data_IF_288576942743
#
_entry.id   IF_288576942743
#
_cell.length_a   1.000
_cell.length_b   1.000
_cell.length_c   1.000
_cell.angle_alpha   90.00
_cell.angle_beta   90.00
_cell.angle_gamma   90.00
#
_symmetry.space_group_name_H-M   'P 1'
#
loop_
_entity.id
_entity.type
_entity.pdbx_description
1 polymer ?
#
# COMPACT_ATOMS: atom_id res chain seq x y z
N UNK A 1 -22.47 -11.28 23.94
CA UNK A 1 -21.67 -11.30 22.40
C UNK A 1 -20.77 -10.55 22.08
N UNK A 2 -19.17 -10.96 22.24
CA UNK A 2 -18.47 -10.61 21.76
C UNK A 2 -18.13 -10.70 20.22
N UNK A 3 -18.21 -9.22 19.95
CA UNK A 3 -17.82 -9.34 18.35
C UNK A 3 -16.35 -9.61 18.58
N UNK A 4 -16.02 -10.24 16.78
CA UNK A 4 -15.11 -10.24 16.48
C UNK A 4 -14.17 -9.26 16.20
N UNK A 5 -13.23 -8.96 16.61
CA UNK A 5 -11.92 -7.84 16.54
C UNK A 5 -11.31 -8.42 15.30
N UNK A 6 -12.09 -7.60 14.18
CA UNK A 6 -11.09 -7.92 12.85
C UNK A 6 -11.12 -7.03 11.96
N UNK A 7 -10.57 -5.95 11.73
CA UNK A 7 -10.27 -5.06 11.17
C UNK A 7 -9.02 -5.08 10.70
N UNK A 8 -8.74 -5.80 9.48
CA UNK A 8 -7.19 -5.43 8.79
C UNK A 8 -7.83 -4.79 7.69
N UNK A 9 -8.75 -3.92 6.95
CA UNK A 9 -8.38 -3.44 5.58
C UNK A 9 -7.25 -2.47 5.10
N UNK A 10 -6.21 -1.73 6.24
CA UNK A 10 -5.33 -1.00 5.82
C UNK A 10 -4.12 -1.00 7.02
N UNK A 11 -4.03 -2.45 7.49
CA UNK A 11 -3.22 -2.74 8.76
C UNK A 11 -3.14 -1.53 10.35
N UNK A 12 -4.52 -1.20 9.94
CA UNK A 12 -4.94 -0.53 11.34
C UNK A 12 -5.98 -1.13 12.37
N UNK A 13 -5.57 -2.11 13.53
CA UNK A 13 -6.19 -2.51 14.41
C UNK A 13 -7.18 -1.17 14.75
N UNK A 14 -8.60 -1.57 14.72
CA UNK A 14 -9.42 -0.36 15.37
C UNK A 14 -9.34 -0.99 16.98
N UNK A 15 -8.88 -0.15 17.88
CA UNK A 15 -8.80 -0.54 19.16
C UNK A 15 -10.25 -0.07 19.16
N UNK A 16 -11.18 -0.59 20.76
CA UNK A 16 -12.28 -0.33 20.86
C UNK A 16 -12.71 0.89 21.51
N UNK A 17 -11.63 2.16 21.77
CA UNK A 17 -11.63 3.90 21.89
C UNK A 17 -11.85 4.18 20.34
N UNK A 18 -11.83 3.57 19.61
CA UNK A 18 -11.65 4.49 18.60
C UNK A 18 -13.07 3.66 18.03
N UNK A 19 -14.32 3.61 18.03
CA UNK A 19 -15.44 2.70 18.09
C UNK A 19 -16.58 4.42 18.71
N UNK A 20 -16.09 4.73 19.60
CA UNK A 20 -16.39 6.12 20.39
C UNK A 20 -16.28 7.41 19.86
N UNK A 21 -15.23 7.93 19.30
CA UNK A 21 -14.72 8.98 19.10
C UNK A 21 -15.51 10.26 18.27
N UNK A 22 -16.83 9.50 17.39
CA UNK A 22 -17.99 10.33 16.92
C UNK A 22 -19.20 10.25 17.65
N UNK A 23 -19.26 9.71 18.43
CA UNK A 23 -20.73 10.22 19.06
C UNK A 23 -21.73 9.44 18.17
N UNK A 24 -21.82 8.88 17.60
CA UNK A 24 -22.85 8.12 16.91
C UNK A 24 -22.24 6.70 16.50
N UNK A 25 -22.32 5.44 17.33
CA UNK A 25 -21.30 4.56 16.99
C UNK A 25 -22.32 3.46 15.90
N UNK A 26 -21.80 2.67 14.90
CA UNK A 26 -22.15 1.75 13.38
C UNK A 26 -23.32 1.11 14.70
N UNK A 27 -24.53 0.89 13.86
CA UNK A 27 -25.72 0.11 13.96
C UNK A 27 -24.88 -1.47 13.51
N UNK A 28 -25.37 -2.45 13.90
CA UNK A 28 -25.24 -3.56 13.76
C UNK A 28 -25.07 -3.85 11.99
N UNK A 29 -26.15 -3.22 11.44
CA UNK A 29 -26.65 -3.31 10.21
C UNK A 29 -25.81 -3.02 9.24
N UNK A 30 -25.28 -1.50 9.21
CA UNK A 30 -24.18 -0.61 8.78
C UNK A 30 -22.82 -1.50 9.23
N UNK A 31 -22.41 -2.24 10.09
CA UNK A 31 -21.15 -2.88 10.02
C UNK A 31 -21.34 -4.23 9.16
N UNK A 32 -22.88 -5.04 9.12
CA UNK A 32 -23.17 -6.11 7.66
C UNK A 32 -22.70 -5.50 6.32
N UNK A 33 -23.27 -4.44 6.49
CA UNK A 33 -23.31 -4.16 4.98
C UNK A 33 -21.92 -3.68 5.09
N UNK A 34 -21.12 -3.28 5.30
CA UNK A 34 -19.34 -2.99 5.32
C UNK A 34 -18.76 -4.30 4.71
N UNK A 35 -18.80 -5.34 5.76
CA UNK A 35 -18.16 -6.42 5.96
C UNK A 35 -18.12 -6.80 4.55
N UNK A 36 -19.68 -7.30 3.96
CA UNK A 36 -20.33 -7.86 2.91
C UNK A 36 -19.41 -7.16 1.75
N UNK A 37 -19.55 -5.41 1.48
CA UNK A 37 -18.99 -4.91 0.50
C UNK A 37 -17.55 -5.16 0.61
N UNK A 38 -16.76 -5.07 1.42
CA UNK A 38 -15.25 -5.77 1.88
C UNK A 38 -15.04 -6.56 0.85
N UNK A 39 -16.06 -7.81 1.43
CA UNK A 39 -15.94 -9.26 1.13
C UNK A 39 -16.21 -9.43 -0.55
N UNK A 40 -17.44 -8.58 -1.13
CA UNK A 40 -17.37 -8.35 -2.23
C UNK A 40 -16.44 -7.82 -2.90
N UNK A 41 -15.65 -6.87 -2.72
CA UNK A 41 -14.55 -6.26 -3.59
C UNK A 41 -13.33 -7.41 -3.31
N UNK A 42 -13.05 -8.31 -2.11
CA UNK A 42 -11.95 -8.95 -2.50
C UNK A 42 -12.23 -10.43 -3.03
N UNK A 43 -13.23 -11.07 -3.44
CA UNK A 43 -13.86 -11.81 -4.49
C UNK A 43 -13.51 -11.16 -5.87
N UNK A 44 -13.81 -9.90 -6.30
CA UNK A 44 -13.74 -9.32 -7.63
C UNK A 44 -12.60 -9.20 -7.67
N UNK A 45 -11.45 -8.71 -6.78
CA UNK A 45 -10.09 -8.89 -6.90
C UNK A 45 -9.63 -9.81 -6.87
N UNK A 46 -10.27 -11.38 -6.42
CA UNK A 46 -9.65 -12.61 -6.80
C UNK A 46 -9.88 -12.92 -8.28
N UNK A 47 -11.37 -12.90 -8.91
CA UNK A 47 -11.70 -13.14 -9.71
C UNK A 47 -10.76 -12.43 -11.18
N UNK A 48 -10.62 -10.62 -10.91
CA UNK A 48 -9.71 -10.48 -11.79
C UNK A 48 -8.22 -11.01 -11.90
N UNK A 49 -7.81 -11.38 -10.53
CA UNK A 49 -5.93 -11.85 -10.49
C UNK A 49 -6.01 -13.20 -11.25
N UNK A 50 -7.35 -13.72 -11.42
CA UNK A 50 -7.07 -15.65 -11.88
C UNK A 50 -7.97 -15.66 -13.12
N UNK A 51 -8.59 -14.67 -13.82
CA UNK A 51 -9.14 -14.55 -15.00
C UNK A 51 -8.04 -13.96 -16.26
N UNK A 52 -7.91 -14.72 -17.06
CA UNK A 52 -7.21 -14.13 -18.13
C UNK A 52 -8.07 -13.71 -19.15
N UNK A 53 -7.83 -12.64 -19.82
CA UNK A 53 -8.32 -12.23 -21.30
C UNK A 53 -7.58 -12.36 -21.96
N UNK A 54 -7.39 -13.19 -23.30
CA UNK A 54 -7.06 -13.51 -24.50
C UNK A 54 -7.09 -12.63 -25.55
N UNK A 55 -6.23 -12.60 -26.34
CA UNK A 55 -6.27 -11.25 -27.68
C UNK A 55 -7.55 -12.49 -28.45
N UNK A 56 -8.39 -12.52 -28.36
CA UNK A 56 -9.56 -13.22 -28.57
C UNK A 56 -10.62 -12.35 -29.90
N UNK A 57 -11.92 -12.81 -30.26
CA UNK A 57 -12.34 -11.92 -31.07
C UNK A 57 -13.57 -10.97 -30.12
N UNK A 58 -13.83 -11.44 -28.90
CA UNK A 58 -14.64 -11.09 -28.19
C UNK A 58 -13.88 -9.48 -27.87
N UNK A 59 -12.32 -10.04 -27.28
CA UNK A 59 -11.65 -8.72 -26.59
C UNK A 59 -11.27 -7.73 -27.90
N UNK A 60 -10.66 -8.54 -28.94
CA UNK A 60 -10.67 -7.49 -29.79
C UNK A 60 -11.46 -6.39 -30.38
N UNK A 61 -13.00 -7.18 -30.55
CA UNK A 61 -13.74 -6.49 -31.36
C UNK A 61 -14.47 -5.11 -30.16
N UNK A 62 -14.54 -5.36 -28.91
CA UNK A 62 -14.66 -4.64 -27.75
C UNK A 62 -13.42 -3.38 -27.82
N UNK A 63 -12.47 -3.51 -27.96
CA UNK A 63 -11.43 -2.80 -27.87
C UNK A 63 -11.33 -1.25 -28.88
N UNK A 64 -11.74 -2.69 -29.80
CA UNK A 64 -11.48 -1.73 -31.40
C UNK A 64 -12.99 -0.53 -30.79
N UNK A 65 -13.81 -1.04 -30.51
CA UNK A 65 -15.12 -0.29 -30.68
C UNK A 65 -15.33 0.82 -29.50
N UNK A 66 -14.25 0.45 -28.65
CA UNK A 66 -13.55 2.11 -27.83
C UNK A 66 -12.37 2.74 -27.87
N UNK A 67 -11.55 2.34 -29.35
CA UNK A 67 -10.77 3.20 -30.30
C UNK A 67 -9.65 2.68 -29.42
N UNK A 68 -9.16 1.46 -29.15
CA UNK A 68 -8.17 1.17 -28.29
C UNK A 68 -7.27 0.33 -28.94
N UNK A 69 -6.25 -0.35 -28.79
CA UNK A 69 -5.37 -1.13 -29.60
C UNK A 69 -5.90 -2.25 -29.02
N UNK A 70 -6.04 -3.22 -29.98
CA UNK A 70 -5.68 -4.63 -29.33
C UNK A 70 -4.75 -5.40 -28.68
N UNK A 71 -5.06 -6.48 -27.78
CA UNK A 71 -4.42 -7.00 -26.85
C UNK A 71 -3.05 -7.40 -27.59
N UNK A 72 -1.92 -7.71 -27.42
CA UNK A 72 -0.80 -8.62 -28.20
C UNK A 72 -0.81 -9.72 -27.60
N UNK A 73 -0.86 -10.24 -26.21
CA UNK A 73 -0.81 -11.30 -25.30
C UNK A 73 -2.09 -11.22 -24.30
N UNK A 74 -2.50 -12.53 -24.24
CA UNK A 74 -3.03 -12.90 -23.00
C UNK A 74 -2.80 -12.28 -21.51
N UNK A 75 -3.79 -11.37 -21.05
CA UNK A 75 -3.39 -10.64 -19.32
C UNK A 75 -4.18 -11.06 -19.18
N UNK A 76 -4.23 -10.68 -17.58
CA UNK A 76 -5.23 -10.80 -16.54
C UNK A 76 -6.38 -9.82 -16.34
N UNK A 77 -7.44 -10.13 -15.93
CA UNK A 77 -8.25 -8.73 -15.69
C UNK A 77 -7.86 -7.95 -14.80
N UNK A 78 -6.91 -7.73 -13.92
CA UNK A 78 -6.34 -7.14 -12.81
C UNK A 78 -5.35 -6.30 -14.13
N UNK A 79 -4.18 -6.94 -14.44
CA UNK A 79 -3.23 -6.20 -15.24
C UNK A 79 -3.97 -5.44 -16.89
N UNK A 80 -5.00 -6.09 -17.00
CA UNK A 80 -6.37 -5.09 -18.20
C UNK A 80 -6.41 -3.53 -17.78
N UNK A 81 -6.93 -3.70 -15.87
CA UNK A 81 -7.32 -2.66 -15.34
C UNK A 81 -6.37 -1.87 -15.00
N UNK A 82 -5.26 -2.13 -14.86
CA UNK A 82 -3.91 -1.67 -14.52
C UNK A 82 -4.17 -0.32 -16.19
N UNK A 83 -4.56 -0.81 -17.16
CA UNK A 83 -4.59 0.20 -17.96
C UNK A 83 -5.03 1.71 -17.80
N UNK A 84 -4.60 3.01 -18.06
CA UNK A 84 -5.23 3.88 -17.71
C UNK A 84 -6.66 4.49 -18.51
N UNK A 85 -6.80 3.75 -19.84
CA UNK A 85 -7.66 3.75 -20.25
C UNK A 85 -9.33 2.98 -20.02
N UNK A 86 -8.90 1.92 -18.96
CA UNK A 86 -9.85 1.22 -19.13
C UNK A 86 -10.25 1.16 -17.24
N UNK A 87 -11.56 1.05 -17.27
CA UNK A 87 -12.15 1.48 -16.04
C UNK A 87 -12.40 -0.51 -15.48
N UNK A 88 -13.37 -0.22 -14.45
CA UNK A 88 -13.96 -1.87 -13.61
C UNK A 88 -15.44 -1.92 -15.11
N UNK A 89 -16.12 -0.86 -15.73
CA UNK A 89 -16.97 -1.66 -16.10
C UNK A 89 -16.58 -2.33 -17.94
N UNK A 90 -15.02 -2.05 -18.33
CA UNK A 90 -14.64 -2.48 -19.60
C UNK A 90 -13.99 -4.01 -18.80
N UNK A 91 -14.40 -4.31 -17.70
CA UNK A 91 -13.45 -6.07 -16.99
C UNK A 91 -14.98 -6.49 -16.89
N UNK A 92 -16.07 -6.10 -16.47
CA UNK A 92 -17.22 -6.34 -15.90
C UNK A 92 -17.24 -7.00 -17.32
N UNK A 93 -17.65 -6.16 -18.46
CA UNK A 93 -18.66 -6.56 -19.80
C UNK A 93 -17.71 -7.83 -20.41
N UNK A 94 -16.38 -8.00 -20.15
CA UNK A 94 -15.44 -8.82 -20.60
C UNK A 94 -15.04 -10.25 -19.77
N UNK A 95 -15.51 -10.17 -18.26
CA UNK A 95 -15.14 -11.55 -17.40
C UNK A 95 -17.00 -11.82 -17.16
N UNK A 96 -17.04 -12.98 -17.49
CA UNK A 96 -18.34 -13.49 -16.95
C UNK A 96 -18.64 -13.82 -15.41
N UNK A 97 -17.80 -13.91 -14.95
CA UNK A 97 -17.54 -14.28 -13.96
C UNK A 97 -17.96 -13.01 -12.67
N UNK A 98 -17.47 -11.88 -13.11
CA UNK A 98 -17.59 -10.67 -12.39
C UNK A 98 -19.27 -10.22 -12.32
N UNK A 99 -20.08 -11.02 -13.00
CA UNK A 99 -21.91 -10.56 -12.93
C UNK A 99 -22.16 -11.13 -11.86
N UNK A 100 -21.83 -11.94 -11.50
CA UNK A 100 -22.57 -12.39 -10.01
C UNK A 100 -22.19 -11.82 -8.89
N UNK A 101 -21.44 -11.06 -9.05
CA UNK A 101 -20.68 -10.01 -8.29
C UNK A 101 -21.24 -8.34 -7.93
N UNK A 102 -22.13 -7.93 -7.40
CA UNK A 102 -22.51 -6.44 -7.41
C UNK A 102 -21.73 -5.44 -6.47
N UNK A 103 -20.85 -4.86 -7.09
CA UNK A 103 -20.32 -3.37 -6.15
C UNK A 103 -21.11 -2.30 -6.72
N UNK A 104 -21.41 -1.56 -5.47
CA UNK A 104 -21.90 -0.17 -5.87
C UNK A 104 -20.72 0.87 -6.05
N UNK A 105 -21.07 2.21 -6.22
CA UNK A 105 -20.20 3.18 -6.73
C UNK A 105 -18.92 3.02 -6.01
N UNK A 106 -19.33 2.94 -4.86
CA UNK A 106 -17.90 3.28 -3.52
C UNK A 106 -16.79 2.34 -3.70
N UNK A 107 -17.29 0.24 -3.80
CA UNK A 107 -16.58 -0.68 -3.97
C UNK A 107 -16.39 -0.78 -5.52
N UNK A 108 -16.55 -0.20 -6.41
CA UNK A 108 -16.18 0.31 -7.85
C UNK A 108 -15.10 0.94 -7.73
N UNK A 109 -14.90 2.44 -7.71
CA UNK A 109 -13.63 3.02 -6.64
C UNK A 109 -12.96 2.38 -6.04
N UNK A 110 -13.13 1.49 -4.86
CA UNK A 110 -12.07 0.96 -4.45
C UNK A 110 -10.98 -0.15 -4.88
N UNK A 111 -12.06 -1.02 -5.68
CA UNK A 111 -11.39 -1.62 -6.38
C UNK A 111 -10.25 -1.28 -7.20
N UNK A 112 -10.87 -0.68 -8.08
CA UNK A 112 -9.99 0.14 -9.27
C UNK A 112 -8.94 1.11 -8.73
N UNK A 113 -9.05 1.38 -7.30
CA UNK A 113 -8.76 2.54 -7.25
C UNK A 113 -6.68 1.48 -6.64
N UNK A 114 -7.21 0.03 -6.20
CA UNK A 114 -6.59 -0.68 -4.98
C UNK A 114 -5.60 -1.21 -6.52
N UNK A 115 -6.01 -1.82 -7.34
CA UNK A 115 -5.38 -2.46 -8.32
C UNK A 115 -4.58 -1.51 -9.43
N UNK A 116 -4.96 -0.12 -9.55
CA UNK A 116 -4.23 0.86 -10.24
C UNK A 116 -3.20 1.25 -9.37
N UNK A 117 -3.26 1.74 -8.03
CA UNK A 117 -2.39 2.09 -7.00
C UNK A 117 -1.39 0.87 -6.59
N UNK A 118 -1.83 -0.72 -6.84
CA UNK A 118 -0.98 -1.41 -5.98
C UNK A 118 0.12 -1.72 -5.61
N UNK A 119 1.23 -1.26 -6.77
CA UNK A 119 2.60 -1.14 -7.18
C UNK A 119 3.40 0.07 -6.15
N UNK A 120 2.29 1.26 -6.49
CA UNK A 120 2.89 2.63 -5.55
C UNK A 120 2.96 2.06 -3.81
N UNK A 121 1.57 1.86 -3.71
CA UNK A 121 1.20 0.97 -2.43
C UNK A 121 2.60 -0.06 -1.77
N UNK A 122 2.48 -1.11 -2.30
CA UNK A 122 3.35 -1.77 -2.10
C UNK A 122 4.50 -1.23 -2.24
N UNK A 123 5.50 -0.13 -2.64
CA UNK A 123 6.69 0.56 -2.86
C UNK A 123 6.55 1.21 -1.07
N UNK A 124 5.62 1.45 -1.17
CA UNK A 124 5.42 2.78 -0.03
C UNK A 124 5.72 1.84 1.07
N UNK A 125 5.45 0.75 1.74
CA UNK A 125 5.17 -0.43 2.54
C UNK A 125 6.27 -0.88 2.92
N UNK A 126 7.31 -1.08 1.63
CA UNK A 126 8.30 -1.57 1.78
C UNK A 126 9.54 -0.46 2.47
N UNK A 127 8.92 0.78 1.86
CA UNK A 127 9.84 1.58 2.78
C UNK A 127 9.46 1.83 4.16
N UNK A 128 8.00 2.57 4.30
CA UNK A 128 7.54 2.12 5.45
C UNK A 128 8.54 0.97 6.70
N UNK A 129 8.15 -0.12 6.32
CA UNK A 129 8.84 -1.56 7.11
C UNK A 129 10.29 -1.22 7.06
N UNK A 130 10.80 -0.92 6.59
CA UNK A 130 12.37 -0.59 6.00
C UNK A 130 12.42 0.50 7.30
N UNK A 131 11.39 1.63 7.54
CA UNK A 131 12.12 2.44 8.40
C UNK A 131 12.03 1.63 9.99
N UNK A 132 10.72 1.00 10.06
CA UNK A 132 10.34 0.00 11.56
C UNK A 132 11.60 -0.45 11.73
N UNK A 133 11.93 -1.51 10.72
CA UNK A 133 13.14 -2.44 10.86
C UNK A 133 14.48 -1.52 11.62
N UNK A 134 14.67 -0.15 11.08
CA UNK A 134 15.41 0.43 11.20
C UNK A 134 15.52 1.64 13.02
N UNK A 135 14.16 1.67 13.14
CA UNK A 135 13.53 2.32 14.13
C UNK A 135 14.66 1.92 15.56
N UNK A 136 14.23 0.12 15.96
CA UNK A 136 15.44 -0.33 16.57
C UNK A 136 16.67 -0.26 16.28
N UNK A 137 17.12 0.04 15.66
CA UNK A 137 18.54 -0.36 14.95
C UNK A 137 19.55 0.44 16.47
N UNK A 138 20.08 -0.54 16.74
CA UNK A 138 21.31 0.46 17.70
C UNK A 138 22.16 0.84 17.08
N UNK A 139 22.47 2.21 17.65
CA UNK A 139 24.10 2.81 16.84
C UNK A 139 25.04 2.55 18.15
N UNK A 140 26.55 2.15 17.90
CA UNK A 140 27.46 2.23 18.20
C UNK A 140 27.52 3.89 19.16
N UNK A 141 28.09 3.10 20.57
CA UNK A 141 27.75 4.34 21.66
C UNK A 141 28.83 5.37 21.20
N UNK A 142 30.07 4.69 20.42
CA UNK A 142 31.28 5.28 20.39
C UNK A 142 31.64 5.91 18.64
N UNK A 143 30.48 5.86 17.98
CA UNK A 143 30.00 6.31 16.80
C UNK A 143 30.33 8.04 16.79
N UNK A 144 31.69 7.99 15.70
CA UNK A 144 32.32 9.61 15.56
C UNK A 144 31.32 9.99 14.48
N UNK A 145 30.11 10.74 14.43
CA UNK A 145 29.16 11.42 13.91
C UNK A 145 30.39 12.57 13.10
N UNK A 146 30.82 12.99 13.57
CA UNK A 146 31.62 14.16 13.03
C UNK A 146 32.00 13.75 11.44
N UNK A 147 32.61 12.11 11.52
CA UNK A 147 33.59 11.93 10.21
C UNK A 147 33.00 11.23 9.59
N UNK A 148 31.56 11.11 9.22
CA UNK A 148 30.37 10.59 8.49
C UNK A 148 30.58 11.11 7.23
N UNK A 149 31.17 10.25 6.41
CA UNK A 149 31.09 10.82 4.74
C UNK A 149 29.44 10.70 4.23
N UNK A 150 29.27 11.59 3.54
CA UNK A 150 28.05 12.37 2.61
C UNK A 150 27.12 12.29 3.28
N UNK A 151 27.21 12.31 4.76
CA UNK A 151 25.89 13.69 5.49
C UNK A 151 26.48 14.60 5.42
N UNK A 152 25.24 15.57 5.90
CA UNK A 152 25.47 16.92 6.05
C UNK A 152 25.91 17.61 7.38
N UNK A 153 26.77 18.82 7.23
CA UNK A 153 27.50 19.04 8.14
C UNK A 153 26.36 19.46 9.87
N UNK A 154 25.41 19.97 9.46
CA UNK A 154 24.61 20.02 10.46
C UNK A 154 24.13 18.93 11.10
N UNK A 155 23.54 18.02 9.90
CA UNK A 155 23.31 16.78 10.93
C UNK A 155 24.01 15.85 11.46
N UNK A 156 25.07 15.78 11.14
CA UNK A 156 26.76 15.52 11.96
C UNK A 156 26.85 15.88 13.71
N UNK A 157 26.68 17.20 13.22
CA UNK A 157 26.81 18.15 14.70
C UNK A 157 25.35 17.89 15.36
N UNK A 158 24.27 17.50 15.01
CA UNK A 158 23.03 18.01 15.56
C UNK A 158 23.01 16.45 16.50
N UNK A 159 23.39 14.83 15.64
CA UNK A 159 23.73 13.70 15.92
C UNK A 159 24.87 13.64 17.20
N UNK A 160 26.37 14.33 16.67
CA UNK A 160 26.76 14.69 18.24
C UNK A 160 26.55 14.69 19.01
N UNK A 161 26.26 15.65 19.02
CA UNK A 161 25.13 16.63 20.75
C UNK A 161 24.76 15.84 21.17
N UNK A 162 23.50 15.17 20.69
CA UNK A 162 22.87 14.28 21.05
C UNK A 162 22.65 13.15 21.29
N UNK A 163 24.11 12.40 20.27
CA UNK A 163 24.25 10.73 20.43
C UNK A 163 23.06 9.90 20.69
N UNK A 164 22.37 9.37 19.69
CA UNK A 164 21.11 9.13 19.88
C UNK A 164 21.43 7.53 20.00
N UNK A 165 20.74 6.81 20.94
CA UNK A 165 21.23 5.12 21.34
C UNK A 165 20.78 3.97 19.71
N UNK A 166 19.92 4.94 18.88
CA UNK A 166 19.23 3.99 18.24
C UNK A 166 18.96 4.97 16.86
N UNK A 167 18.47 4.43 15.67
CA UNK A 167 18.21 4.97 14.39
C UNK A 167 17.34 5.69 14.21
N UNK A 168 15.87 5.09 14.97
CA UNK A 168 14.83 6.03 15.23
C UNK A 168 15.23 7.33 16.26
N UNK A 169 15.96 6.95 17.38
CA UNK A 169 16.24 8.15 17.88
C UNK A 169 16.87 9.70 16.80
N UNK A 170 17.57 8.72 16.34
CA UNK A 170 18.83 9.96 15.53
C UNK A 170 17.73 10.41 14.31
N UNK A 171 16.42 10.26 13.77
CA UNK A 171 15.52 10.64 12.83
C UNK A 171 14.73 11.52 13.41
N UNK A 172 14.79 11.61 14.99
CA UNK A 172 13.72 12.80 15.21
C UNK A 172 14.40 13.70 15.82
N UNK A 173 15.92 13.68 15.85
CA UNK A 173 16.47 14.88 15.87
C UNK A 173 16.62 16.19 15.02
N UNK A 174 15.77 17.29 15.34
CA UNK A 174 15.87 18.07 14.53
C UNK A 174 17.17 18.77 14.29
N UNK A 175 16.90 19.08 12.89
CA UNK A 175 17.96 19.32 11.53
C UNK A 175 18.47 18.18 11.01
N UNK A 176 18.08 17.34 11.06
CA UNK A 176 18.32 15.66 10.65
C UNK A 176 17.47 15.35 9.37
N UNK A 177 17.41 14.68 8.65
CA UNK A 177 16.42 14.92 7.27
C UNK A 177 16.64 13.29 7.45
N UNK A 178 15.53 12.96 6.58
CA UNK A 178 15.46 11.21 6.02
C UNK A 178 16.79 10.86 4.65
N UNK A 179 17.43 11.95 4.44
CA UNK A 179 18.37 11.73 3.40
C UNK A 179 19.87 11.26 4.13
N UNK A 180 19.90 12.27 5.87
CA UNK A 180 21.03 11.44 6.02
C UNK A 180 20.53 10.26 7.07
N UNK A 181 19.62 10.10 7.54
CA UNK A 181 19.33 8.75 8.00
C UNK A 181 19.54 7.63 6.85
N UNK A 182 19.31 8.29 5.57
CA UNK A 182 19.61 6.80 4.74
C UNK A 182 21.16 6.51 5.14
N UNK A 183 21.73 7.60 4.72
CA UNK A 183 23.36 7.71 4.72
C UNK A 183 24.08 6.93 5.98
N UNK A 184 23.17 7.46 6.98
CA UNK A 184 24.00 6.69 8.34
C UNK A 184 23.35 5.10 8.46
N UNK A 185 21.96 4.77 8.10
CA UNK A 185 22.69 2.81 7.77
C UNK A 185 22.95 2.24 7.10
N UNK A 186 23.19 3.31 5.55
CA UNK A 186 24.51 2.59 4.09
C UNK A 186 25.43 2.51 5.15
N UNK A 187 26.29 3.26 6.17
CA UNK A 187 27.26 3.17 6.79
C UNK A 187 27.30 2.02 7.82
N UNK A 188 26.81 2.55 8.41
CA UNK A 188 26.16 0.70 9.22
C UNK A 188 26.19 0.01 9.18
N UNK A 189 25.56 -0.55 7.68
CA UNK A 189 25.59 -1.86 7.13
C UNK A 189 26.70 -2.06 6.39
N UNK A 190 27.45 -0.94 6.17
CA UNK A 190 28.88 -1.30 5.60
C UNK A 190 29.81 -1.68 6.79
N UNK A 191 29.73 -1.51 8.12
CA UNK A 191 30.31 -1.80 9.34
C UNK A 191 30.36 -3.13 9.89
N UNK A 192 29.08 -3.20 9.25
CA UNK A 192 28.70 -4.94 9.88
C UNK A 192 29.05 -5.92 8.63
N UNK A 193 29.80 -5.72 8.00
CA UNK A 193 30.28 -6.61 6.88
C UNK A 193 31.91 -6.83 7.07
#
# INVERSE_FOLDING_TARGET
YQMPLAFDIFGIQASEEYIGVSGRGFTYDEYAEFVKKNEDVAKATEILNTNHLGAGKRTTEYLLSKGLSPLASGVTGAEFLKRPDIKYEDVYNLIDDLKDIKLDYAGVVQLETSIKYEGYIKRQQIEADSYLKFENYKLPSDLDYMNLEGMRMEARQKLNDVKPLTVGQASRVSGVNPSDISILILLLKKQAR
#
